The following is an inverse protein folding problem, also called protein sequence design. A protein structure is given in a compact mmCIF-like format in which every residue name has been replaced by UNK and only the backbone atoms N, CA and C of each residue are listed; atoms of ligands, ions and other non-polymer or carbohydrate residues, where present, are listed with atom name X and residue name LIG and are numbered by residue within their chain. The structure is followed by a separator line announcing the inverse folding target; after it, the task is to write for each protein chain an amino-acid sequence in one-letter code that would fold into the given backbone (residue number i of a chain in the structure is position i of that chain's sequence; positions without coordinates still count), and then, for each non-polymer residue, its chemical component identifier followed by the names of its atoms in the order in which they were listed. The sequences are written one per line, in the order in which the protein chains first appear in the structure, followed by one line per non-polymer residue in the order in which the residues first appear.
data_IF_573809231762
#
_entry.id   IF_573809231762
#
_cell.length_a   1.000
_cell.length_b   1.000
_cell.length_c   1.000
_cell.angle_alpha   90.00
_cell.angle_beta   90.00
_cell.angle_gamma   90.00
#
_symmetry.space_group_name_H-M   'P 1'
#
loop_
_entity.id
_entity.type
_entity.pdbx_description
1 polymer ?
#
# COMPACT_ATOMS: atom_id res chain seq x y z
N UNK A 1 24.71 5.40 10.50
CA UNK A 1 23.14 5.71 9.81
C UNK A 1 23.67 5.22 8.20
N UNK A 2 22.25 4.41 7.80
CA UNK A 2 22.70 3.48 6.82
C UNK A 2 22.43 4.36 5.51
N UNK A 3 21.95 4.95 5.18
CA UNK A 3 21.52 5.99 4.42
C UNK A 3 21.54 7.86 4.96
N UNK A 4 22.09 8.50 4.12
CA UNK A 4 22.07 10.16 4.99
C UNK A 4 20.86 10.73 5.08
N UNK A 5 19.69 9.93 4.72
CA UNK A 5 18.41 10.93 4.54
C UNK A 5 17.45 9.99 5.19
N UNK A 6 16.21 10.04 5.72
CA UNK A 6 15.23 9.34 5.97
C UNK A 6 14.73 8.41 5.22
N UNK A 7 14.42 6.88 5.23
CA UNK A 7 14.11 5.74 4.84
C UNK A 7 11.96 6.00 5.02
N UNK A 8 11.34 6.34 4.37
CA UNK A 8 10.19 6.23 4.33
C UNK A 8 9.59 4.48 3.50
N UNK A 9 8.33 4.39 4.38
CA UNK A 9 7.52 3.03 3.93
C UNK A 9 6.79 3.29 2.99
N UNK A 10 5.94 3.43 2.48
CA UNK A 10 4.76 4.11 1.33
C UNK A 10 3.83 3.12 1.42
N UNK A 11 3.94 1.77 2.20
CA UNK A 11 3.14 0.82 2.42
C UNK A 11 3.21 -0.12 3.35
N UNK A 12 2.53 -0.25 4.13
CA UNK A 12 2.73 -0.97 5.15
C UNK A 12 1.23 -1.51 6.03
N UNK A 13 1.05 -2.38 6.75
CA UNK A 13 -0.04 -2.74 7.70
C UNK A 13 0.14 -2.62 9.08
N UNK A 14 -1.12 -2.46 10.00
CA UNK A 14 -1.19 -2.88 11.30
C UNK A 14 -2.58 -3.10 11.64
N UNK A 15 -3.02 -4.18 12.66
CA UNK A 15 -3.82 -4.78 12.57
C UNK A 15 -3.86 -5.38 14.50
N UNK A 16 -4.84 -5.26 15.10
CA UNK A 16 -4.95 -5.62 16.15
C UNK A 16 -5.76 -7.64 16.44
N UNK A 17 -6.52 -7.65 15.09
CA UNK A 17 -6.95 -8.98 14.79
C UNK A 17 -7.42 -8.95 13.43
N UNK A 18 -6.89 -10.13 12.70
CA UNK A 18 -7.78 -10.29 11.59
C UNK A 18 -9.12 -11.16 11.76
N UNK A 19 -10.12 -10.34 11.55
CA UNK A 19 -11.37 -11.15 11.87
C UNK A 19 -12.59 -10.30 11.15
N UNK A 20 -12.43 -11.27 9.56
CA UNK A 20 -13.10 -10.38 8.87
C UNK A 20 -13.95 -11.46 7.91
N UNK A 21 -14.93 -11.40 6.33
CA UNK A 21 -14.95 -12.22 5.69
C UNK A 21 -14.88 -11.68 4.24
N UNK A 22 -14.22 -12.19 3.40
CA UNK A 22 -14.05 -11.39 2.18
C UNK A 22 -14.35 -12.80 1.01
N UNK A 23 -15.47 -12.36 0.19
CA UNK A 23 -15.93 -12.83 -1.08
C UNK A 23 -16.86 -14.88 -0.35
N UNK A 24 -17.07 -14.20 0.74
CA UNK A 24 -18.05 -15.04 1.67
C UNK A 24 -17.22 -16.20 2.35
N UNK A 25 -15.93 -16.17 1.89
CA UNK A 25 -14.59 -16.80 3.43
C UNK A 25 -14.29 -15.97 4.43
N UNK A 26 -13.95 -16.64 5.43
CA UNK A 26 -14.05 -15.98 6.77
C UNK A 26 -12.05 -16.46 6.49
N UNK A 27 -11.80 -14.75 6.62
CA UNK A 27 -10.38 -15.00 7.81
C UNK A 27 -10.55 -14.56 9.16
N UNK A 28 -9.26 -15.48 10.05
CA UNK A 28 -9.19 -15.43 11.30
C UNK A 28 -8.21 -15.73 11.77
N UNK A 29 -7.67 -15.01 12.60
CA UNK A 29 -6.25 -14.48 13.22
C UNK A 29 -5.97 -16.00 14.20
N UNK A 30 -4.85 -16.83 13.55
CA UNK A 30 -4.44 -18.13 14.71
C UNK A 30 -3.36 -17.57 15.58
N UNK A 31 -3.06 -18.40 16.41
CA UNK A 31 -1.56 -18.46 16.94
C UNK A 31 -0.29 -18.18 16.18
N UNK A 32 0.75 -17.98 16.41
CA UNK A 32 2.21 -18.49 15.61
C UNK A 32 1.96 -17.76 14.12
N UNK A 33 1.13 -16.83 14.14
CA UNK A 33 1.13 -16.11 12.60
C UNK A 33 0.71 -16.61 11.52
N UNK A 34 -0.20 -18.00 12.20
CA UNK A 34 -0.67 -18.18 11.08
C UNK A 34 -2.66 -17.48 10.69
N UNK A 35 -3.38 -17.97 10.26
CA UNK A 35 -4.49 -17.23 9.82
C UNK A 35 -5.61 -18.14 9.26
N UNK A 36 -6.82 -18.70 9.67
CA UNK A 36 -7.49 -18.98 8.51
C UNK A 36 -7.62 -17.80 7.14
N UNK A 37 -7.74 -18.68 6.07
CA UNK A 37 -7.24 -17.41 5.05
C UNK A 37 -7.81 -18.25 3.87
N UNK A 38 -9.03 -18.02 3.48
CA UNK A 38 -10.28 -18.91 2.30
C UNK A 38 -9.86 -20.36 2.54
N UNK A 39 -10.46 -20.73 3.74
CA UNK A 39 -10.55 -22.47 3.69
C UNK A 39 -9.61 -22.86 4.27
N UNK A 40 -8.16 -22.36 4.24
CA UNK A 40 -7.36 -22.48 4.63
C UNK A 40 -6.49 -21.87 5.70
N UNK A 41 -5.53 -23.33 6.54
CA UNK A 41 -4.48 -22.42 7.62
C UNK A 41 -3.17 -21.93 6.50
N UNK A 42 -3.15 -20.44 6.99
CA UNK A 42 -1.95 -20.85 5.92
C UNK A 42 -1.15 -19.42 6.96
N UNK A 43 0.71 -19.61 7.04
CA UNK A 43 1.65 -18.67 7.67
C UNK A 43 0.92 -17.36 7.06
N UNK A 44 0.58 -16.16 7.23
CA UNK A 44 0.53 -15.28 6.84
C UNK A 44 1.79 -14.41 7.54
N UNK A 45 2.02 -14.20 8.30
CA UNK A 45 2.90 -13.50 8.96
C UNK A 45 4.40 -13.97 9.25
N UNK A 46 5.41 -13.84 9.87
CA UNK A 46 6.06 -13.93 10.99
C UNK A 46 5.91 -15.13 12.17
N UNK A 47 6.55 -16.60 12.31
CA UNK A 47 5.89 -17.44 13.57
C UNK A 47 5.93 -16.64 15.00
N UNK A 48 7.27 -15.73 14.78
CA UNK A 48 7.00 -14.78 16.16
C UNK A 48 5.89 -14.07 16.76
N UNK A 49 5.22 -13.65 15.71
CA UNK A 49 4.05 -13.00 15.92
C UNK A 49 3.10 -13.91 16.48
N UNK A 50 3.16 -14.06 17.85
CA UNK A 50 2.32 -15.03 18.78
C UNK A 50 1.60 -15.24 18.56
N UNK A 51 0.42 -13.71 18.97
CA UNK A 51 -1.11 -13.89 19.36
C UNK A 51 -1.42 -13.36 17.98
N UNK A 52 -0.86 -13.41 16.84
CA UNK A 52 -1.22 -12.73 15.53
C UNK A 52 -1.59 -11.43 15.17
N UNK A 53 -1.21 -10.39 16.76
CA UNK A 53 -1.68 -9.00 16.80
C UNK A 53 -0.33 -8.82 16.33
N UNK A 54 -0.17 -7.60 14.93
CA UNK A 54 0.63 -6.52 14.18
C UNK A 54 0.25 -4.99 14.21
N UNK A 55 1.23 -5.09 15.93
CA UNK A 55 0.69 -3.50 16.51
C UNK A 55 1.69 -2.83 16.03
N UNK A 56 1.25 -1.33 16.53
CA UNK A 56 2.61 0.22 16.02
C UNK A 56 3.73 -0.29 16.46
N UNK A 57 3.75 -0.94 17.70
CA UNK A 57 4.88 -1.06 18.81
C UNK A 57 6.23 -2.01 18.07
N UNK A 58 4.97 -3.25 17.93
CA UNK A 58 6.01 -4.18 16.87
C UNK A 58 6.88 -3.51 15.79
N UNK A 59 5.72 -2.68 14.97
CA UNK A 59 6.49 -2.33 13.61
C UNK A 59 7.36 -1.27 13.98
N UNK A 60 7.09 -0.22 14.91
CA UNK A 60 7.99 0.72 15.34
C UNK A 60 9.57 0.30 16.07
N UNK A 61 9.57 -1.47 16.59
CA UNK A 61 10.44 -1.93 16.82
C UNK A 61 11.31 -2.20 15.66
N UNK A 62 10.46 -2.69 14.41
CA UNK A 62 11.16 -3.22 13.14
C UNK A 62 11.71 -1.89 12.36
N UNK A 63 11.17 -1.12 12.67
CA UNK A 63 11.81 0.29 12.09
C UNK A 63 13.02 0.88 12.30
N UNK A 64 12.68 1.05 13.68
CA UNK A 64 14.28 1.50 14.58
C UNK A 64 15.04 0.70 14.11
N UNK A 65 15.22 -0.75 14.13
CA UNK A 65 15.95 -1.80 13.75
C UNK A 65 16.49 -1.75 12.56
N UNK A 66 15.62 -1.45 11.44
CA UNK A 66 15.98 -1.21 10.23
C UNK A 66 16.29 0.59 10.07
N UNK A 67 16.52 1.10 10.74
CA UNK A 67 16.47 2.79 9.98
C UNK A 67 15.37 3.60 9.29
N UNK A 68 13.88 2.70 9.82
CA UNK A 68 13.13 3.43 8.63
C UNK A 68 12.43 4.51 9.27
N UNK A 69 12.21 5.69 8.88
CA UNK A 69 11.67 6.86 10.22
C UNK A 69 10.33 7.07 10.10
N UNK A 70 9.53 6.72 9.07
CA UNK A 70 7.97 6.74 9.23
C UNK A 70 7.64 5.81 7.83
N UNK A 71 6.27 5.77 7.89
CA UNK A 71 5.56 4.68 7.11
C UNK A 71 4.17 5.23 6.90
N UNK A 72 3.43 5.14 5.33
CA UNK A 72 2.36 5.08 5.50
C UNK A 72 1.13 3.44 5.82
N UNK A 73 0.72 3.84 6.33
CA UNK A 73 -0.19 2.37 7.30
C UNK A 73 -1.90 2.26 6.22
N UNK A 74 -1.39 1.42 5.32
CA UNK A 74 -2.50 0.75 4.61
C UNK A 74 -3.12 -0.02 5.31
N UNK A 75 -4.76 -0.39 4.43
CA UNK A 75 -6.15 -1.69 5.06
C UNK A 75 -5.89 -2.33 3.70
N UNK A 76 -6.52 -3.52 3.70
CA UNK A 76 -7.22 -4.73 2.82
C UNK A 76 -7.94 -5.00 3.52
N UNK A 77 -9.30 -5.87 2.76
CA UNK A 77 -10.15 -6.12 3.18
C UNK A 77 -10.05 -7.61 4.01
N UNK A 78 -8.75 -7.83 3.68
CA UNK A 78 -8.19 -9.73 4.44
C UNK A 78 -8.17 -9.00 5.67
N UNK A 79 -7.43 -8.23 6.10
CA UNK A 79 -7.12 -7.65 7.48
C UNK A 79 -7.95 -7.03 8.18
N UNK A 80 -9.51 -7.22 7.62
CA UNK A 80 -10.67 -6.30 8.22
C UNK A 80 -10.53 -4.77 8.39
N UNK A 81 -11.42 -3.66 9.06
CA UNK A 81 -11.43 -2.44 9.28
C UNK A 81 -11.09 -2.45 10.64
N UNK A 82 -9.52 -1.74 10.57
CA UNK A 82 -8.95 -1.69 11.47
C UNK A 82 -9.19 0.35 11.76
N UNK A 83 -9.90 0.92 11.47
CA UNK A 83 -9.86 2.44 11.63
C UNK A 83 -9.87 2.52 12.85
N UNK A 84 -10.57 2.43 13.94
CA UNK A 84 -10.16 3.16 15.21
C UNK A 84 -8.68 2.83 16.22
N UNK A 85 -8.19 1.20 15.40
CA UNK A 85 -7.21 1.37 15.95
C UNK A 85 -6.22 2.04 15.30
N UNK A 86 -6.10 2.92 13.88
CA UNK A 86 -5.63 3.33 13.37
C UNK A 86 -5.30 4.52 13.74
N UNK A 87 -7.10 5.25 14.32
CA UNK A 87 -6.54 6.45 14.65
C UNK A 87 -5.67 6.77 15.62
N UNK A 88 -6.20 6.06 16.59
CA UNK A 88 -5.19 6.17 17.73
C UNK A 88 -3.78 6.10 17.59
N UNK A 89 -3.34 5.00 16.55
CA UNK A 89 -1.93 4.82 16.34
C UNK A 89 -1.29 6.43 15.86
N UNK A 90 -2.17 7.06 14.95
CA UNK A 90 -2.28 8.39 13.97
C UNK A 90 -1.85 9.33 15.28
N UNK A 91 -2.41 9.17 16.07
CA UNK A 91 -2.67 10.71 17.23
C UNK A 91 -1.44 10.26 18.12
N UNK A 92 -1.32 8.87 18.64
CA UNK A 92 -0.16 8.83 19.10
C UNK A 92 1.33 8.55 18.55
N UNK A 93 1.51 8.50 17.29
CA UNK A 93 2.78 8.30 16.83
C UNK A 93 2.51 9.50 15.45
N UNK A 94 1.98 10.28 15.56
CA UNK A 94 2.03 11.82 14.45
C UNK A 94 2.96 11.56 13.76
N UNK A 95 4.61 11.54 14.17
CA UNK A 95 5.78 11.81 12.98
C UNK A 95 5.85 10.58 12.87
N UNK A 96 5.62 9.29 12.92
CA UNK A 96 5.96 8.35 12.47
C UNK A 96 5.13 7.28 11.40
N UNK A 97 3.99 7.73 11.36
CA UNK A 97 2.62 7.07 10.78
C UNK A 97 1.73 7.87 10.25
N UNK A 98 1.69 7.83 8.86
CA UNK A 98 0.38 8.27 8.24
C UNK A 98 -0.50 6.84 7.64
N UNK A 99 -1.71 6.94 8.73
CA UNK A 99 -2.58 6.08 8.61
C UNK A 99 -3.91 6.47 7.23
N UNK A 100 -4.10 5.29 6.37
CA UNK A 100 -5.24 5.61 5.51
C UNK A 100 -6.10 5.12 6.21
N UNK A 101 -7.86 5.51 6.37
CA UNK A 101 -8.84 5.09 6.97
C UNK A 101 -9.36 3.91 5.64
N UNK A 102 -10.30 2.74 5.75
CA UNK A 102 -11.17 2.28 4.71
C UNK A 102 -12.23 1.99 5.62
N UNK A 103 -13.10 2.13 3.80
CA UNK A 103 -14.55 1.65 3.97
C UNK A 103 -14.73 0.30 3.34
N UNK A 104 -15.99 -0.52 3.87
CA UNK A 104 -16.19 -1.59 2.57
C UNK A 104 -17.33 -1.04 2.05
N UNK A 105 -16.66 -0.80 0.47
CA UNK A 105 -17.65 -0.20 -1.04
C UNK A 105 -18.68 -0.91 -0.88
N UNK A 106 -18.89 -1.97 -0.48
CA UNK A 106 -19.69 -3.20 -1.06
C UNK A 106 -20.80 -3.15 -0.11
N UNK A 107 -20.58 -2.29 1.34
CA UNK A 107 -22.04 -2.03 2.21
C UNK A 107 -22.30 -0.73 2.25
N UNK A 108 -23.74 -0.91 1.81
CA UNK A 108 -24.40 0.23 2.53
C UNK A 108 -24.45 1.18 2.76
N UNK A 109 -24.46 2.41 2.69
CA UNK A 109 -23.98 3.41 3.65
C UNK A 109 -22.73 3.85 4.05
N UNK A 110 -21.79 3.10 3.31
CA UNK A 110 -20.10 3.33 2.92
C UNK A 110 -19.69 4.53 2.85
N UNK A 111 -20.43 5.41 1.84
CA UNK A 111 -20.07 6.98 1.60
C UNK A 111 -20.35 7.96 2.72
N UNK A 112 -21.41 7.92 3.46
CA UNK A 112 -21.57 8.59 4.76
C UNK A 112 -20.13 8.26 5.55
N UNK A 113 -19.80 6.58 5.91
CA UNK A 113 -18.93 6.60 6.72
C UNK A 113 -17.50 6.84 6.29
N UNK A 114 -17.19 6.89 4.58
CA UNK A 114 -15.80 7.41 4.26
C UNK A 114 -16.12 9.27 4.79
N UNK A 115 -16.78 9.79 4.69
CA UNK A 115 -16.96 11.21 5.32
C UNK A 115 -16.40 11.25 6.49
N UNK A 116 -17.75 10.67 7.54
CA UNK A 116 -17.12 10.19 8.91
C UNK A 116 -15.53 10.07 9.48
N UNK A 117 -14.99 9.40 8.29
CA UNK A 117 -13.33 9.05 8.76
C UNK A 117 -12.78 10.73 8.49
N UNK A 118 -13.20 11.68 7.34
CA UNK A 118 -12.30 12.81 7.02
C UNK A 118 -12.96 13.52 8.70
N UNK A 119 -14.01 13.59 8.78
CA UNK A 119 -14.28 14.74 10.48
C UNK A 119 -13.24 13.46 11.29
N UNK A 120 -13.09 12.67 11.88
CA UNK A 120 -12.26 11.77 12.45
C UNK A 120 -10.74 12.89 12.79
N UNK A 121 -10.08 12.68 11.03
CA UNK A 121 -8.82 13.13 10.84
C UNK A 121 -7.97 12.66 10.57
N UNK A 122 -8.43 11.39 9.50
CA UNK A 122 -7.52 10.80 8.78
C UNK A 122 -7.71 11.58 7.59
N UNK A 123 -6.23 11.57 7.21
CA UNK A 123 -5.49 12.51 5.85
C UNK A 123 -5.78 11.28 4.17
N UNK A 124 -6.28 10.22 4.74
CA UNK A 124 -6.17 9.28 3.13
C UNK A 124 -7.15 8.41 3.95
N UNK A 125 -7.18 7.63 1.94
CA UNK A 125 -8.40 6.92 2.04
C UNK A 125 -7.84 5.39 1.09
N UNK A 126 -7.67 4.41 1.75
CA UNK A 126 -7.37 3.15 0.96
C UNK A 126 -9.01 2.74 0.28
N UNK A 127 -8.23 2.57 -0.82
CA UNK A 127 -9.73 1.49 -1.91
C UNK A 127 -8.75 0.26 -2.21
N UNK A 128 -9.08 -0.82 -2.08
CA UNK A 128 -8.25 -2.21 -2.31
C UNK A 128 -9.59 -2.53 -3.72
N UNK A 129 -9.43 -1.55 -4.82
CA UNK A 129 -9.98 -2.02 -6.09
C UNK A 129 -9.84 -3.17 -6.77
N UNK A 130 -8.94 -3.90 -6.34
CA UNK A 130 -8.94 -5.37 -7.18
C UNK A 130 -9.73 -5.99 -6.72
N UNK A 131 -10.48 -6.40 -5.22
CA UNK A 131 -11.22 -6.82 -4.60
C UNK A 131 -13.05 -6.66 -5.54
N UNK A 132 -12.56 -5.10 -6.01
CA UNK A 132 -13.98 -4.86 -6.63
C UNK A 132 -14.15 -5.23 -7.79
N UNK A 133 -13.32 -5.85 -8.29
CA UNK A 133 -13.98 -6.57 -10.02
C UNK A 133 -14.05 -7.73 -9.54
N UNK A 134 -13.70 -8.90 -8.24
CA UNK A 134 -13.77 -10.16 -7.81
C UNK A 134 -14.65 -10.57 -6.99
N UNK A 135 -15.60 -9.50 -6.69
CA UNK A 135 -17.01 -9.81 -5.81
C UNK A 135 -18.05 -9.89 -7.34
N UNK A 136 -19.48 -10.71 -6.57
CA UNK A 136 -20.10 -11.51 -7.07
C UNK A 136 -21.24 -10.29 -8.47
N UNK A 137 -20.75 -9.11 -7.75
CA UNK A 137 -21.34 -7.82 -8.20
C UNK A 137 -19.94 -6.76 -8.21
N UNK A 138 -19.40 -6.57 -9.42
CA UNK A 138 -18.57 -5.66 -10.00
C UNK A 138 -18.78 -4.40 -9.65
N UNK A 139 -17.95 -3.40 -8.75
CA UNK A 139 -18.33 -2.47 -8.22
C UNK A 139 -16.91 -1.08 -9.47
N UNK A 140 -17.48 -0.35 -10.19
CA UNK A 140 -17.31 0.38 -11.51
C UNK A 140 -16.41 1.45 -10.44
N UNK A 141 -15.27 1.36 -10.67
CA UNK A 141 -14.68 3.15 -9.31
C UNK A 141 -14.69 4.59 -10.04
N UNK A 142 -15.87 4.10 -10.89
CA UNK A 142 -16.69 5.53 -11.91
C UNK A 142 -17.95 5.71 -11.44
N UNK A 143 -18.30 4.98 -10.64
CA UNK A 143 -19.90 5.66 -9.95
C UNK A 143 -19.91 6.60 -9.19
N UNK A 144 -21.15 7.15 -9.15
CA UNK A 144 -21.80 8.21 -9.02
C UNK A 144 -21.31 8.28 -7.32
N UNK A 145 -21.25 7.68 -6.32
CA UNK A 145 -20.89 7.55 -5.11
C UNK A 145 -19.18 7.76 -5.09
N UNK A 146 -18.96 6.68 -5.67
CA UNK A 146 -17.31 6.94 -5.79
C UNK A 146 -16.33 8.52 -5.62
N UNK A 147 -16.95 8.66 -7.38
CA UNK A 147 -16.80 10.08 -7.87
C UNK A 147 -17.45 11.04 -6.99
N UNK A 148 -18.28 11.06 -6.03
CA UNK A 148 -18.48 11.91 -5.02
C UNK A 148 -17.42 12.35 -4.07
N UNK A 149 -17.17 10.90 -3.53
CA UNK A 149 -16.50 10.81 -1.96
C UNK A 149 -14.44 11.30 -2.99
N UNK A 150 -14.64 11.17 -3.89
CA UNK A 150 -12.58 11.17 -4.53
C UNK A 150 -12.92 12.80 -4.79
N UNK A 151 -14.01 13.44 -5.01
CA UNK A 151 -14.25 14.63 -5.71
C UNK A 151 -14.35 15.71 -4.26
N UNK A 152 -14.90 15.13 -2.76
CA UNK A 152 -14.70 15.51 -1.59
C UNK A 152 -12.79 15.36 -1.11
N UNK A 153 -12.56 14.38 -1.49
CA UNK A 153 -11.03 14.30 -1.15
C UNK A 153 -10.04 15.42 -2.07
N UNK A 154 -10.67 15.24 -3.02
CA UNK A 154 -9.57 16.30 -3.93
C UNK A 154 -10.01 17.61 -2.92
N UNK A 155 -11.15 18.23 -2.57
CA UNK A 155 -11.44 19.94 -2.14
C UNK A 155 -11.15 19.67 -0.35
N UNK A 156 -10.34 18.75 0.31
CA UNK A 156 -9.92 18.62 1.34
C UNK A 156 -8.43 18.19 1.02
N UNK A 157 -8.13 18.25 0.17
CA UNK A 157 -6.35 17.89 0.08
C UNK A 157 -5.97 16.42 0.49
N UNK A 158 -6.79 15.89 0.75
CA UNK A 158 -6.81 14.14 1.20
C UNK A 158 -6.21 13.04 0.18
N UNK A 159 -5.68 12.49 0.54
CA UNK A 159 -4.67 11.43 -0.30
C UNK A 159 -5.57 9.98 -0.63
N UNK A 160 -5.42 9.47 -2.01
CA UNK A 160 -6.37 8.13 -2.33
C UNK A 160 -5.13 7.06 -2.04
N UNK A 161 -4.93 5.92 -1.46
CA UNK A 161 -4.15 4.80 -1.94
C UNK A 161 -5.08 4.08 -2.49
N UNK A 162 -4.99 3.41 -3.45
CA UNK A 162 -5.50 2.13 -4.41
C UNK A 162 -4.69 1.44 -4.80
N UNK A 163 -5.26 -0.11 -4.64
CA UNK A 163 -4.52 -1.04 -5.24
C UNK A 163 -5.58 -1.91 -6.73
N UNK A 164 -5.04 -1.68 -7.68
CA UNK A 164 -5.63 -1.99 -8.90
C UNK A 164 -5.92 -3.58 -9.27
N UNK A 165 -6.67 -4.24 -9.64
CA UNK A 165 -6.99 -5.55 -10.48
C UNK A 165 -5.35 -5.43 -11.16
N UNK A 166 -4.87 -6.65 -11.50
CA UNK A 166 -3.39 -6.90 -12.47
C UNK A 166 -4.12 -6.28 -14.01
N UNK A 167 -3.01 -5.92 -14.42
CA UNK A 167 -2.92 -5.23 -15.79
C UNK A 167 -3.36 -4.22 -16.45
N UNK A 168 -4.71 -3.78 -17.14
CA UNK A 168 -5.10 -2.91 -17.61
C UNK A 168 -6.54 -3.13 -16.92
N UNK A 169 -7.06 -4.05 -16.48
CA UNK A 169 -8.62 -3.86 -15.95
C UNK A 169 -9.08 -2.81 -15.60
N UNK A 170 -8.21 -1.75 -14.57
CA UNK A 170 -9.10 -0.88 -14.06
C UNK A 170 -8.73 0.41 -14.81
N UNK A 171 -7.47 0.72 -15.65
CA UNK A 171 -6.62 1.37 -16.11
C UNK A 171 -7.88 2.64 -16.68
N UNK A 172 -8.75 2.42 -17.04
CA UNK A 172 -9.65 3.36 -18.24
C UNK A 172 -10.50 4.07 -17.04
N UNK A 173 -10.82 3.42 -15.97
CA UNK A 173 -11.43 3.80 -14.77
C UNK A 173 -10.99 5.05 -14.25
N UNK A 174 -9.52 4.64 -14.08
CA UNK A 174 -8.58 5.46 -13.19
C UNK A 174 -8.34 6.84 -14.11
N UNK A 175 -8.13 6.50 -15.44
CA UNK A 175 -7.84 7.71 -16.13
C UNK A 175 -9.03 8.56 -16.19
N UNK A 176 -10.43 8.23 -15.84
CA UNK A 176 -11.62 9.20 -15.71
C UNK A 176 -11.03 10.20 -14.48
N UNK A 177 -11.01 8.98 -13.68
CA UNK A 177 -10.60 10.04 -12.26
C UNK A 177 -9.71 10.39 -12.46
N UNK A 178 -8.66 10.53 -13.01
CA UNK A 178 -7.67 11.52 -12.49
C UNK A 178 -7.89 13.13 -13.78
N UNK A 179 -8.85 12.47 -14.65
CA UNK A 179 -8.96 14.07 -15.32
C UNK A 179 -10.12 14.52 -14.98
N UNK A 180 -11.06 13.81 -13.94
CA UNK A 180 -12.44 14.57 -13.63
C UNK A 180 -11.20 15.49 -11.80
N UNK A 181 -10.49 14.64 -11.06
CA UNK A 181 -9.68 14.87 -10.27
C UNK A 181 -8.41 15.47 -10.08
N UNK A 182 -7.83 16.76 -10.85
CA UNK A 182 -6.85 16.76 -11.34
C UNK A 182 -5.54 17.02 -10.40
N UNK A 183 -6.54 18.17 -9.14
CA UNK A 183 -5.16 17.63 -8.00
C UNK A 183 -5.40 16.70 -6.50
N UNK A 184 -6.17 15.74 -7.11
CA UNK A 184 -6.09 14.76 -5.93
C UNK A 184 -5.05 14.19 -5.60
N UNK A 185 -4.11 13.78 -4.96
CA UNK A 185 -3.28 13.03 -4.99
C UNK A 185 -3.03 11.68 -5.08
N UNK A 186 -2.96 11.11 -6.07
CA UNK A 186 -3.39 9.64 -5.90
C UNK A 186 -1.96 8.63 -5.91
N UNK A 187 -1.74 7.54 -4.33
CA UNK A 187 -0.99 6.35 -4.62
C UNK A 187 -1.63 5.02 -5.10
N UNK A 188 -0.89 4.72 -6.24
CA UNK A 188 -1.36 3.14 -7.07
C UNK A 188 -0.02 2.47 -6.72
N UNK A 189 -0.67 1.18 -5.44
CA UNK A 189 -0.09 0.02 -4.83
C UNK A 189 0.78 -1.10 -5.67
N UNK A 190 1.36 -1.75 -5.12
CA UNK A 190 1.65 -2.83 -5.63
C UNK A 190 2.61 -2.99 -6.96
N UNK A 191 3.14 -1.70 -7.42
CA UNK A 191 3.64 -2.01 -8.93
C UNK A 191 3.28 -2.24 -9.84
N UNK A 192 1.78 -2.07 -10.01
CA UNK A 192 1.29 -2.35 -11.17
C UNK A 192 1.38 -4.22 -11.31
N UNK A 193 1.70 -4.92 -10.19
CA UNK A 193 1.75 -6.20 -10.09
C UNK A 193 2.78 -6.62 -11.13
N UNK A 194 3.92 -6.14 -10.83
CA UNK A 194 4.89 -6.25 -12.01
C UNK A 194 5.43 -7.08 -12.61
N UNK A 195 5.11 -8.78 -11.73
CA UNK A 195 5.17 -10.37 -12.66
C UNK A 195 3.87 -10.48 -13.13
N UNK A 196 3.17 -9.54 -13.18
CA UNK A 196 1.89 -10.29 -14.47
C UNK A 196 1.59 -9.59 -15.75
N UNK A 197 1.23 -9.59 -16.56
CA UNK A 197 0.67 -9.11 -17.82
C UNK A 197 0.63 -7.77 -18.03
N UNK A 198 0.89 -7.23 -18.97
CA UNK A 198 0.62 -5.58 -18.83
C UNK A 198 0.69 -4.78 -17.61
N UNK A 199 1.53 -4.90 -17.07
CA UNK A 199 1.94 -3.92 -15.15
C UNK A 199 2.20 -3.13 -15.63
N UNK A 200 2.96 -2.35 -16.66
CA UNK A 200 3.35 -1.28 -17.39
C UNK A 200 2.22 -0.10 -17.62
N UNK A 201 0.46 -0.53 -17.80
CA UNK A 201 -0.12 0.33 -18.27
C UNK A 201 -0.75 1.12 -16.80
N UNK A 202 -0.63 0.63 -15.63
CA UNK A 202 -0.62 0.90 -14.55
C UNK A 202 0.21 1.86 -14.30
N UNK A 203 1.65 1.76 -14.48
CA UNK A 203 2.68 2.29 -14.07
C UNK A 203 2.58 3.37 -14.88
N UNK A 204 2.00 3.67 -16.40
CA UNK A 204 2.16 5.02 -17.09
C UNK A 204 1.14 6.18 -16.73
N UNK A 205 -0.29 5.50 -15.95
CA UNK A 205 -0.74 6.79 -14.80
C UNK A 205 -0.33 7.44 -14.21
N UNK A 206 1.13 7.10 -13.34
CA UNK A 206 1.80 7.96 -13.01
C UNK A 206 3.01 9.38 -14.13
N UNK A 207 2.30 9.17 -15.46
CA UNK A 207 2.94 10.36 -15.98
C UNK A 207 1.48 11.54 -16.20
N UNK A 208 0.74 11.36 -14.95
CA UNK A 208 0.30 12.87 -14.65
C UNK A 208 0.65 12.95 -13.26
N UNK A 209 0.70 14.79 -12.85
CA UNK A 209 1.36 15.28 -12.27
C UNK A 209 1.14 14.88 -10.78
N UNK A 210 -0.25 14.64 -10.27
CA UNK A 210 -0.62 14.47 -9.20
C UNK A 210 -0.37 12.29 -8.78
N UNK A 211 -0.40 11.94 -9.40
CA UNK A 211 -0.21 10.52 -9.52
C UNK A 211 1.68 9.36 -9.10
N UNK A 212 1.30 8.70 -8.29
CA UNK A 212 2.36 8.16 -7.71
C UNK A 212 2.20 6.63 -7.87
N UNK A 213 3.47 5.83 -7.82
CA UNK A 213 3.23 4.24 -7.69
C UNK A 213 4.24 4.04 -6.31
N UNK A 214 3.67 3.40 -5.87
CA UNK A 214 4.19 3.05 -4.59
C UNK A 214 4.64 1.49 -4.91
N UNK A 215 5.71 0.65 -4.31
CA UNK A 215 6.25 -0.62 -4.67
C UNK A 215 5.71 -1.78 -3.41
N UNK A 216 5.39 -1.79 -2.94
CA UNK A 216 4.53 -2.53 -2.26
C UNK A 216 4.15 -3.96 -2.11
N UNK A 217 5.29 -4.51 -1.14
CA UNK A 217 5.79 -6.30 -1.96
C UNK A 217 6.30 -6.40 -2.99
N UNK A 218 7.32 -5.56 -3.64
CA UNK A 218 7.99 -6.00 -4.86
C UNK A 218 9.08 -6.68 -4.36
N UNK A 219 9.68 -6.88 -3.33
CA UNK A 219 10.40 -8.46 -3.00
C UNK A 219 9.68 -9.62 -2.72
N UNK A 220 8.03 -9.69 -2.42
CA UNK A 220 7.44 -11.29 -2.82
C UNK A 220 7.30 -11.18 -3.91
N UNK A 221 7.21 -10.52 -5.10
CA UNK A 221 6.41 -10.07 -6.09
C UNK A 221 7.80 -11.59 -6.98
N UNK A 222 9.23 -10.76 -6.06
CA UNK A 222 10.15 -11.53 -7.00
C UNK A 222 10.80 -12.78 -6.04
N UNK A 223 9.84 -13.37 -5.52
CA UNK A 223 10.55 -14.55 -4.16
C UNK A 223 11.38 -15.55 -4.67
N UNK A 224 10.96 -16.14 -5.99
CA UNK A 224 11.94 -17.07 -6.47
C UNK A 224 12.99 -16.68 -6.69
N UNK A 225 13.51 -15.01 -6.92
CA UNK A 225 14.96 -14.96 -6.51
C UNK A 225 15.48 -14.45 -5.82
N UNK A 226 16.88 -14.77 -5.38
CA UNK A 226 17.66 -14.78 -4.40
C UNK A 226 18.10 -13.38 -4.08
N UNK A 227 18.46 -12.90 -2.83
CA UNK A 227 18.38 -11.08 -2.60
C UNK A 227 19.98 -11.38 -3.16
N UNK A 228 20.28 -10.21 -4.07
CA UNK A 228 19.67 -8.70 -4.06
C UNK A 228 18.40 -8.58 -5.37
N UNK A 229 17.60 -9.69 -5.40
CA UNK A 229 16.73 -9.51 -6.05
C UNK A 229 16.71 -8.21 -7.55
N UNK A 230 17.59 -8.63 -8.87
CA UNK A 230 17.89 -8.68 -10.20
C UNK A 230 16.71 -7.86 -10.90
N UNK A 231 15.58 -8.77 -10.80
CA UNK A 231 14.53 -8.63 -11.45
C UNK A 231 13.70 -7.22 -10.80
N UNK A 232 13.88 -7.45 -9.82
CA UNK A 232 13.32 -5.85 -9.08
C UNK A 232 14.03 -4.91 -9.03
N UNK A 233 15.01 -4.57 -9.59
CA UNK A 233 16.14 -3.72 -9.56
C UNK A 233 15.92 -3.30 -11.10
N UNK A 234 15.31 -3.56 -12.48
CA UNK A 234 15.64 -4.27 -13.54
C UNK A 234 14.01 -3.53 -13.63
N UNK A 235 12.88 -4.12 -12.81
CA UNK A 235 11.57 -3.48 -13.00
C UNK A 235 11.14 -1.68 -12.25
N UNK A 236 12.03 -1.42 -11.68
CA UNK A 236 12.29 -0.56 -11.15
C UNK A 236 12.61 1.02 -12.04
N UNK A 237 13.95 -0.45 -12.76
CA UNK A 237 14.39 0.58 -13.98
C UNK A 237 13.59 0.70 -15.38
N UNK A 238 12.80 0.04 -15.27
CA UNK A 238 11.69 0.08 -16.74
C UNK A 238 10.52 0.81 -16.10
N UNK A 239 9.98 0.66 -15.00
CA UNK A 239 8.77 1.87 -14.31
C UNK A 239 9.89 3.43 -14.87
N UNK A 240 11.05 3.99 -13.95
CA UNK A 240 12.16 4.60 -14.46
C UNK A 240 11.75 5.24 -15.31
N UNK A 241 11.75 4.56 -16.63
CA UNK A 241 12.20 4.64 -18.02
C UNK A 241 11.06 5.19 -18.57
N UNK A 242 10.00 4.51 -18.29
CA UNK A 242 8.09 5.26 -18.36
C UNK A 242 7.90 6.46 -17.82
N UNK A 243 7.86 6.61 -16.98
CA UNK A 243 7.46 7.61 -15.79
C UNK A 243 8.42 8.66 -15.19
N UNK A 244 10.05 8.33 -15.40
CA UNK A 244 10.81 9.11 -14.25
C UNK A 244 10.39 8.43 -12.61
N UNK A 245 11.68 8.33 -12.00
CA UNK A 245 12.12 7.74 -10.53
C UNK A 245 11.44 8.93 -9.52
N UNK A 246 11.38 9.88 -10.17
CA UNK A 246 10.40 10.74 -8.75
C UNK A 246 8.77 10.31 -9.52
N UNK A 247 8.60 9.61 -9.97
CA UNK A 247 7.35 9.18 -9.43
C UNK A 247 7.05 7.68 -8.64
N UNK A 248 8.29 7.22 -8.09
CA UNK A 248 8.07 5.54 -7.94
C UNK A 248 8.37 6.23 -6.72
N UNK A 249 7.96 4.98 -5.35
CA UNK A 249 7.94 5.18 -3.81
C UNK A 249 8.16 4.07 -3.32
N UNK A 250 9.44 3.70 -2.42
CA UNK A 250 9.71 2.21 -2.17
C UNK A 250 8.29 1.92 -0.93
N UNK A 251 7.56 0.72 -1.04
CA UNK A 251 6.44 0.01 0.06
C UNK A 251 7.39 -0.62 0.09
N UNK A 252 7.09 -1.63 1.96
CA UNK A 252 7.80 -3.14 2.41
C UNK A 252 6.66 -3.65 2.01
N UNK A 253 5.08 -3.83 2.19
CA UNK A 253 4.21 -4.38 2.45
C UNK A 253 4.50 -5.52 3.79
N UNK A 254 4.78 -4.41 4.90
CA UNK A 254 4.63 -4.91 6.09
C UNK A 254 3.28 -5.51 6.52
N UNK A 255 3.58 -6.51 6.92
CA UNK A 255 4.16 -7.51 7.68
C UNK A 255 4.49 -8.75 7.17
N UNK A 256 3.82 -8.81 5.68
CA UNK A 256 3.89 -9.83 4.38
C UNK A 256 5.29 -10.16 3.81
N UNK A 257 5.70 -9.42 4.24
CA UNK A 257 7.29 -9.30 3.48
C UNK A 257 8.57 -9.80 4.21
N UNK A 258 8.41 -9.54 5.80
CA UNK A 258 8.91 -9.84 6.88
C UNK A 258 8.74 -11.63 6.78
N UNK A 259 7.68 -12.13 6.59
CA UNK A 259 7.62 -13.69 6.49
C UNK A 259 8.88 -14.52 5.63
N UNK A 260 9.24 -13.64 4.50
CA UNK A 260 10.18 -14.35 3.94
C UNK A 260 11.71 -14.24 4.21
N UNK A 261 11.80 -12.57 4.70
CA UNK A 261 13.24 -11.71 4.83
C UNK A 261 12.96 -10.92 5.54
N UNK A 262 14.13 -10.00 6.38
CA UNK A 262 14.17 -9.04 7.03
C UNK A 262 13.48 -7.91 6.87
N UNK A 263 12.85 -7.39 7.17
CA UNK A 263 12.40 -5.78 7.14
C UNK A 263 13.51 -5.08 6.63
N UNK A 264 14.64 -4.25 7.08
CA UNK A 264 15.50 -4.22 6.49
C UNK A 264 16.19 -4.42 4.69
N UNK A 265 16.22 -6.28 4.68
CA UNK A 265 16.04 -6.66 3.32
C UNK A 265 15.32 -6.06 1.97
N UNK A 266 13.98 -5.44 2.54
CA UNK A 266 12.85 -5.19 1.64
C UNK A 266 13.36 -3.94 1.12
N UNK A 267 14.51 -3.39 1.38
CA UNK A 267 14.74 -1.85 0.94
C UNK A 267 16.00 -2.08 0.38
N UNK A 268 17.55 -2.98 1.12
CA UNK A 268 18.36 -2.66 1.14
C UNK A 268 19.13 -2.83 -0.13
N UNK A 269 18.06 -3.93 -0.62
CA UNK A 269 18.84 -4.79 -1.88
C UNK A 269 18.98 -3.02 -3.42
N UNK A 270 17.79 -2.19 -2.92
CA UNK A 270 17.99 -0.98 -3.51
C UNK A 270 19.13 -0.07 -3.25
N UNK A 271 19.87 0.08 -2.34
CA UNK A 271 20.88 0.66 -1.74
C UNK A 271 22.08 0.14 -2.14
N UNK A 272 22.17 -1.03 -1.92
CA UNK A 272 23.56 -1.73 -2.92
C UNK A 272 23.31 -2.19 -4.14
N UNK A 273 22.34 -1.58 -5.06
CA UNK A 273 22.60 -1.73 -6.83
C UNK A 273 23.17 -0.90 -7.33
N UNK A 274 24.52 -0.96 -8.30
CA UNK A 274 24.96 -0.24 -8.77
C UNK A 274 24.11 0.25 -9.81
N UNK A 275 23.34 0.07 -10.24
CA UNK A 275 21.70 -0.01 -11.85
C UNK A 275 21.32 1.47 -11.32
N UNK A 276 21.55 2.22 -9.78
CA UNK A 276 20.75 2.65 -9.34
C UNK A 276 21.62 3.75 -9.00
N UNK A 277 21.42 5.14 -9.59
CA UNK A 277 22.31 6.30 -9.18
C UNK A 277 21.90 6.65 -7.30
N UNK A 278 22.88 7.38 -6.90
CA UNK A 278 22.46 7.79 -4.96
C UNK A 278 20.85 8.43 -4.82
N UNK A 279 21.10 9.98 -6.59
CA UNK A 279 20.03 10.56 -6.46
C UNK A 279 18.95 9.99 -6.28
N UNK A 280 18.68 8.95 -7.55
CA UNK A 280 17.64 7.89 -7.82
C UNK A 280 17.31 6.88 -6.07
N UNK A 281 17.95 6.71 -5.27
CA UNK A 281 18.15 6.13 -4.27
C UNK A 281 17.19 6.78 -3.16
N UNK A 282 17.89 8.04 -3.30
CA UNK A 282 17.36 8.92 -2.58
C UNK A 282 15.77 9.34 -2.72
N UNK A 283 15.48 9.68 -3.71
CA UNK A 283 14.18 9.83 -4.80
C UNK A 283 12.97 8.82 -4.53
N UNK A 284 13.58 7.78 -4.44
CA UNK A 284 12.53 6.18 -4.52
C UNK A 284 12.27 5.72 -3.41
N UNK A 285 13.39 5.78 -1.92
CA UNK A 285 13.35 5.74 -0.79
C UNK A 285 12.76 6.79 0.38
N UNK A 286 12.67 7.78 -0.34
CA UNK A 286 12.82 9.08 0.69
C UNK A 286 11.64 10.39 0.24
N UNK A 287 12.69 10.76 -0.83
CA UNK A 287 11.71 12.37 -1.16
C UNK A 287 10.61 12.08 -2.13
N UNK A 288 10.41 11.07 -2.74
CA UNK A 288 9.58 11.03 -3.55
C UNK A 288 7.85 10.74 -2.04
N UNK A 289 8.22 9.97 -1.41
CA UNK A 289 7.24 9.46 -0.41
C UNK A 289 6.86 11.03 0.32
N UNK A 290 7.74 11.83 1.00
CA UNK A 290 8.18 12.94 1.64
C UNK A 290 7.26 13.73 1.19
N UNK A 291 7.52 14.30 -0.06
CA UNK A 291 6.43 15.52 -0.77
C UNK A 291 5.40 15.10 -1.47
N UNK A 292 4.86 13.40 -1.07
CA UNK A 292 3.40 13.35 -1.85
C UNK A 292 2.91 13.81 -0.25
#
# INVERSE_FOLDING_TARGET
MIADYPIIDAHAHLWLRQDTTVEGQKIETLANGRSLFMGEIRQMVPPFIVDGRNTAEIFLSNMDYAQVSAAVITQEYIDGVQNDYLLEVQQQYPDRFLCCGMVDLRREGWLSHASELFLQGFRALKIPANRLLMSDRRIWLTTDELMEIVGEMERQDLLLSIDLADGAAQVAEMEEIIAAFPRLRIAIGHFGMVTRPQWQEQIKLARHPNVRIESGGITWLFHEEFYPYQGAIWAIKEAASLVGIGKLMWGSDYPRTITAITYRMSYDFVLRSSLITDAEKEMFLSSNARRF
#
